data_IF_999399307346
#
_entry.id   IF_999399307346
#
_cell.length_a   1.000
_cell.length_b   1.000
_cell.length_c   1.000
_cell.angle_alpha   90.00
_cell.angle_beta   90.00
_cell.angle_gamma   90.00
#
_symmetry.space_group_name_H-M   'P 1'
#
loop_
_entity.id
_entity.type
_entity.pdbx_description
1 polymer ?
#
# COMPACT_ATOMS: atom_id res chain seq x y z
N UNK A 1 -5.72 12.82 -17.63
CA UNK A 1 -5.27 12.73 -16.14
C UNK A 1 -6.23 12.36 -15.51
N UNK A 2 -5.80 11.75 -14.48
CA UNK A 2 -6.85 11.45 -12.98
C UNK A 2 -5.86 11.16 -12.10
N UNK A 3 -6.44 11.80 -10.95
CA UNK A 3 -6.22 11.76 -9.09
C UNK A 3 -7.02 11.05 -8.34
N UNK A 4 -5.80 10.10 -7.58
CA UNK A 4 -6.76 9.06 -6.82
C UNK A 4 -6.36 9.14 -5.52
N UNK A 5 -6.32 9.29 -4.47
CA UNK A 5 -6.01 9.95 -3.33
C UNK A 5 -6.50 8.71 -2.26
N UNK A 6 -5.25 8.41 -1.35
CA UNK A 6 -4.59 7.47 -0.21
C UNK A 6 -4.44 8.21 0.84
N UNK A 7 -4.42 7.54 1.98
CA UNK A 7 -4.22 8.09 3.67
C UNK A 7 -2.76 8.27 3.71
N UNK A 8 -1.95 7.41 2.57
CA UNK A 8 -0.34 8.15 2.61
C UNK A 8 0.30 8.36 1.26
N UNK A 9 -0.50 7.83 0.31
CA UNK A 9 0.02 8.33 -0.86
C UNK A 9 -1.24 8.99 -1.87
N UNK A 10 -0.71 9.61 -2.93
CA UNK A 10 -1.59 10.05 -3.68
C UNK A 10 -1.16 9.81 -5.43
N UNK A 11 -1.78 9.25 -6.43
CA UNK A 11 -1.85 8.75 -7.73
C UNK A 11 -2.19 9.28 -8.99
N UNK A 12 -0.79 10.08 -9.41
CA UNK A 12 -1.64 10.86 -10.50
C UNK A 12 -1.54 9.42 -11.94
N UNK A 13 -2.22 9.36 -12.72
CA UNK A 13 -2.49 8.48 -13.59
C UNK A 13 -2.86 9.41 -14.89
N UNK A 14 -1.99 8.91 -15.92
CA UNK A 14 -1.88 9.26 -17.35
C UNK A 14 -2.42 7.95 -18.46
N UNK A 15 -3.72 7.92 -18.54
CA UNK A 15 -3.97 6.56 -18.49
C UNK A 15 -3.76 6.62 -20.36
N UNK A 16 -3.67 7.91 -21.07
CA UNK A 16 -2.70 7.79 -22.78
C UNK A 16 -1.41 7.50 -22.63
N UNK A 17 -0.90 7.68 -21.33
CA UNK A 17 0.86 7.31 -21.64
C UNK A 17 0.55 5.84 -20.99
N UNK A 18 -0.16 4.97 -20.65
CA UNK A 18 -0.40 3.98 -19.79
C UNK A 18 0.69 3.87 -18.09
N UNK A 19 1.03 4.73 -17.93
CA UNK A 19 1.83 4.94 -16.73
C UNK A 19 0.73 5.34 -15.17
N UNK A 20 1.37 5.37 -14.02
CA UNK A 20 0.34 5.91 -13.02
C UNK A 20 1.90 5.95 -12.00
N UNK A 21 1.60 7.21 -11.52
CA UNK A 21 3.08 7.88 -10.76
C UNK A 21 2.52 7.85 -9.34
N UNK A 22 2.67 7.12 -8.63
CA UNK A 22 2.39 6.89 -6.88
C UNK A 22 3.57 8.08 -5.92
N UNK A 23 2.54 9.30 -5.44
CA UNK A 23 3.67 9.94 -4.65
C UNK A 23 3.28 9.55 -3.43
N UNK A 24 4.43 9.58 -2.24
CA UNK A 24 4.49 9.68 -1.35
C UNK A 24 3.74 11.32 -0.35
N UNK A 25 2.84 11.17 0.82
CA UNK A 25 2.45 12.06 1.48
C UNK A 25 2.86 12.10 2.70
N UNK A 26 3.69 13.08 2.90
CA UNK A 26 4.64 13.41 3.94
C UNK A 26 2.75 14.97 4.95
N UNK A 27 3.24 14.48 5.69
CA UNK A 27 2.17 15.22 6.63
C UNK A 27 3.15 15.84 8.00
N UNK A 28 3.51 17.18 7.41
CA UNK A 28 5.19 18.01 8.48
C UNK A 28 3.76 18.70 9.67
N UNK A 29 2.29 19.12 9.54
CA UNK A 29 1.86 19.62 10.31
C UNK A 29 1.14 18.80 11.48
N UNK A 30 0.83 17.30 11.34
CA UNK A 30 0.51 16.14 12.08
C UNK A 30 1.75 15.85 12.64
N UNK A 31 2.88 16.13 12.33
CA UNK A 31 4.29 15.37 12.62
C UNK A 31 4.82 16.32 14.04
N UNK A 32 4.14 17.86 13.67
CA UNK A 32 4.79 19.29 14.14
C UNK A 32 3.55 18.96 15.81
N UNK A 33 2.60 19.11 15.69
CA UNK A 33 1.15 18.51 16.64
C UNK A 33 1.78 17.24 17.65
N UNK A 34 2.07 16.37 16.98
CA UNK A 34 2.75 15.16 17.91
C UNK A 34 3.71 15.68 18.25
N UNK A 35 4.90 16.42 17.52
CA UNK A 35 6.26 17.05 18.14
C UNK A 35 6.03 17.78 19.54
N UNK A 36 4.84 18.72 19.35
CA UNK A 36 4.65 19.82 20.41
C UNK A 36 3.99 18.92 21.39
N UNK A 37 3.17 18.31 21.27
CA UNK A 37 2.34 17.08 22.33
C UNK A 37 3.31 16.18 23.56
N UNK A 38 4.21 15.57 22.42
CA UNK A 38 5.46 14.48 23.55
C UNK A 38 6.93 15.32 23.89
N UNK A 39 7.47 16.65 23.74
CA UNK A 39 8.04 17.14 23.91
C UNK A 39 7.72 18.46 24.52
N UNK A 40 7.06 19.43 24.17
CA UNK A 40 6.65 20.33 25.09
C UNK A 40 5.69 20.31 26.25
N UNK A 41 4.62 19.58 26.25
CA UNK A 41 4.10 18.94 27.50
C UNK A 41 4.90 18.14 28.19
N UNK A 42 5.54 17.19 28.06
CA UNK A 42 6.30 16.12 28.70
C UNK A 42 7.54 16.77 29.85
N UNK A 43 7.16 16.64 30.85
CA UNK A 43 8.45 17.27 32.11
C UNK A 43 9.19 15.92 32.60
N UNK A 44 9.79 14.94 31.33
CA UNK A 44 10.64 13.91 31.09
C UNK A 44 12.04 14.96 31.73
N UNK A 45 13.25 14.26 31.88
CA UNK A 45 14.46 14.44 32.27
C UNK A 45 14.85 14.34 30.49
N UNK A 46 16.29 14.74 30.25
CA UNK A 46 17.10 14.58 29.02
C UNK A 46 17.04 13.28 28.33
N UNK A 47 17.61 12.28 28.82
CA UNK A 47 17.88 11.17 29.11
C UNK A 47 16.51 10.19 28.16
N UNK A 48 15.11 10.25 29.05
CA UNK A 48 13.85 10.02 28.29
C UNK A 48 13.41 11.01 27.25
N UNK A 49 13.27 12.40 27.07
CA UNK A 49 13.05 12.85 25.99
C UNK A 49 14.40 12.33 24.94
N UNK A 50 15.25 12.50 24.67
CA UNK A 50 16.31 11.37 23.34
C UNK A 50 15.53 9.94 23.48
N UNK A 51 15.24 9.15 24.13
CA UNK A 51 14.60 7.81 24.47
C UNK A 51 13.40 7.89 23.30
N UNK A 52 12.65 8.90 23.76
CA UNK A 52 11.19 8.97 22.84
C UNK A 52 11.08 9.34 21.91
N UNK A 53 12.15 10.61 21.57
CA UNK A 53 12.68 11.36 20.54
C UNK A 53 13.13 9.92 18.84
N UNK A 54 13.87 9.43 19.51
CA UNK A 54 14.02 7.62 18.83
C UNK A 54 12.82 7.13 18.30
N UNK A 55 12.22 6.46 19.57
CA UNK A 55 10.98 6.28 19.36
C UNK A 55 9.81 7.02 18.61
N UNK A 56 9.80 7.99 18.52
CA UNK A 56 8.95 8.88 17.35
C UNK A 56 9.39 9.20 16.29
N UNK A 57 10.58 8.77 16.08
CA UNK A 57 11.14 9.25 14.77
C UNK A 57 11.06 7.40 13.91
N UNK A 58 11.71 6.75 14.71
CA UNK A 58 11.81 5.74 14.03
C UNK A 58 10.85 4.38 14.22
N UNK A 59 9.96 4.08 15.07
CA UNK A 59 9.31 3.44 15.20
C UNK A 59 8.03 3.55 14.14
N UNK A 60 7.26 3.40 12.87
CA UNK A 60 6.51 3.81 12.14
C UNK A 60 5.00 3.03 12.59
N UNK A 61 4.47 3.19 14.24
CA UNK A 61 3.16 2.49 14.43
C UNK A 61 2.05 3.30 13.92
N UNK A 62 1.29 2.82 13.09
CA UNK A 62 -0.29 3.15 12.47
C UNK A 62 -0.83 3.27 13.67
N UNK A 63 -0.97 3.22 15.13
CA UNK A 63 -1.84 3.04 16.21
C UNK A 63 -3.21 4.39 16.00
N UNK A 64 -4.00 4.36 16.96
CA UNK A 64 -4.54 5.32 17.43
C UNK A 64 -4.03 6.93 17.32
N UNK A 65 -2.58 6.65 18.09
CA UNK A 65 -1.46 7.90 17.84
C UNK A 65 -0.56 7.76 17.21
N UNK A 66 -0.35 7.80 16.39
CA UNK A 66 0.76 7.98 15.01
C UNK A 66 2.30 8.42 15.59
N UNK A 67 3.10 7.66 15.45
CA UNK A 67 4.07 8.01 15.47
C UNK A 67 4.49 9.63 14.25
N UNK A 68 5.88 10.51 15.17
CA UNK A 68 6.27 11.23 13.96
C UNK A 68 7.11 11.29 12.77
N UNK A 69 7.76 9.57 12.54
CA UNK A 69 8.42 8.65 11.83
C UNK A 69 6.89 8.42 10.92
N UNK A 70 6.05 8.11 11.56
CA UNK A 70 4.69 7.78 10.48
C UNK A 70 3.89 8.50 10.11
N UNK A 71 3.94 9.98 10.24
CA UNK A 71 3.50 10.89 9.28
C UNK A 71 4.22 11.82 8.11
N UNK A 72 5.78 11.44 8.68
CA UNK A 72 6.79 11.59 7.53
C UNK A 72 7.55 11.07 6.81
N UNK A 73 7.30 9.49 7.34
CA UNK A 73 8.17 8.65 6.60
C UNK A 73 7.26 7.61 5.47
N UNK A 74 6.20 7.03 6.57
CA UNK A 74 5.49 5.96 6.17
C UNK A 74 5.19 6.00 4.65
N UNK A 75 4.24 6.93 3.99
CA UNK A 75 5.05 6.84 2.92
C UNK A 75 5.45 6.46 1.88
N UNK A 76 6.70 6.64 1.95
CA UNK A 76 7.99 6.65 1.31
C UNK A 76 8.74 5.34 1.78
N UNK A 77 8.58 5.03 3.14
CA UNK A 77 9.21 3.67 3.40
C UNK A 77 8.06 2.42 2.44
N UNK A 78 6.69 2.51 1.96
CA UNK A 78 5.47 1.98 1.98
C UNK A 78 6.11 1.84 0.04
N UNK A 79 6.17 2.96 -0.81
CA UNK A 79 6.80 2.88 -1.98
C UNK A 79 8.49 2.46 -1.92
N UNK A 80 9.05 2.56 -1.27
CA UNK A 80 10.21 2.00 -1.49
C UNK A 80 10.29 0.04 -1.26
N UNK A 81 9.17 -0.31 -0.34
CA UNK A 81 9.12 -1.18 -0.15
C UNK A 81 8.61 -2.25 -1.53
N UNK A 82 7.57 -1.54 -2.14
CA UNK A 82 6.98 -2.02 -3.53
C UNK A 82 7.69 -2.73 -4.01
N UNK A 83 8.28 -1.40 -4.56
CA UNK A 83 9.84 -1.17 -5.51
C UNK A 83 10.53 -2.63 -5.34
N UNK A 84 11.40 -2.67 -4.12
CA UNK A 84 11.91 -3.95 -3.68
C UNK A 84 11.22 -5.03 -3.57
N UNK A 85 10.06 -5.31 -3.30
CA UNK A 85 9.41 -6.03 -3.52
C UNK A 85 9.45 -7.08 -4.51
N UNK A 86 8.56 -5.71 -5.94
CA UNK A 86 8.57 -6.33 -7.06
C UNK A 86 9.89 -6.71 -7.57
N UNK A 87 10.85 -6.30 -7.71
CA UNK A 87 12.07 -6.68 -8.13
C UNK A 87 13.00 -7.83 -7.71
N UNK A 88 12.55 -8.13 -6.19
CA UNK A 88 13.02 -9.63 -5.62
C UNK A 88 12.03 -10.24 -5.90
N UNK A 89 10.71 -10.10 -6.86
CA UNK A 89 9.98 -11.55 -6.41
C UNK A 89 9.69 -11.78 -7.74
N UNK A 90 9.22 -10.63 -9.00
CA UNK A 90 8.74 -10.22 -10.30
C UNK A 90 7.58 -10.86 -10.08
N UNK A 91 6.52 -11.44 -8.90
CA UNK A 91 5.17 -12.31 -8.81
C UNK A 91 4.37 -11.56 -10.00
N UNK A 92 3.76 -12.52 -10.91
CA UNK A 92 2.59 -11.85 -11.60
C UNK A 92 1.53 -11.08 -11.48
N UNK A 93 1.08 -11.64 -10.27
CA UNK A 93 0.01 -10.92 -9.46
C UNK A 93 0.61 -9.39 -9.19
N UNK A 94 1.63 -8.91 -9.06
CA UNK A 94 1.72 -7.74 -8.80
C UNK A 94 1.50 -7.13 -10.38
N UNK A 95 0.89 -5.77 -10.35
CA UNK A 95 1.18 -4.39 -11.00
C UNK A 95 2.96 -4.48 -11.19
N UNK A 96 3.76 -3.96 -12.08
CA UNK A 96 5.22 -3.86 -11.66
C UNK A 96 5.39 -2.87 -11.25
N UNK A 97 6.34 -2.48 -10.23
CA UNK A 97 7.34 -1.05 -9.94
C UNK A 97 8.09 -0.86 -10.69
N UNK A 98 8.14 -0.35 -11.97
CA UNK A 98 9.20 0.18 -12.88
C UNK A 98 10.42 0.76 -12.03
N UNK A 99 9.96 1.75 -11.32
CA UNK A 99 11.17 2.65 -10.71
C UNK A 99 10.74 3.06 -9.57
N UNK A 100 11.71 3.99 -8.70
CA UNK A 100 11.16 4.69 -7.42
C UNK A 100 12.31 5.30 -7.41
N UNK A 101 11.87 6.77 -6.65
CA UNK A 101 13.23 7.75 -6.34
C UNK A 101 13.08 7.67 -4.95
N UNK A 102 13.84 6.71 -3.90
CA UNK A 102 13.81 6.17 -2.95
C UNK A 102 12.79 6.28 -1.95
N UNK A 103 11.48 5.91 -2.46
CA UNK A 103 10.11 5.95 -2.39
C UNK A 103 9.78 6.95 -2.38
N UNK A 104 9.76 8.01 -2.58
CA UNK A 104 8.92 9.29 -2.65
C UNK A 104 7.91 9.57 -3.70
N UNK A 105 8.17 8.76 -4.87
CA UNK A 105 7.68 8.44 -6.29
C UNK A 105 7.83 7.10 -6.41
N UNK A 106 6.81 6.12 -6.40
CA UNK A 106 6.99 4.98 -8.05
C UNK A 106 6.35 5.20 -9.05
N UNK A 107 7.24 4.57 -9.83
CA UNK A 107 6.32 4.69 -11.67
C UNK A 107 5.84 3.63 -11.97
N UNK A 108 4.59 2.56 -12.31
CA UNK A 108 4.07 1.95 -12.72
C UNK A 108 3.10 1.90 -13.93
N UNK A 109 3.02 0.45 -14.83
CA UNK A 109 2.37 1.09 -15.93
C UNK A 109 0.99 1.38 -15.18
N UNK A 110 -0.20 1.81 -16.05
CA UNK A 110 -1.60 2.46 -15.49
C UNK A 110 -1.97 1.11 -15.27
N UNK A 111 -2.87 0.43 -14.05
CA UNK A 111 -3.57 -0.48 -14.52
C UNK A 111 -5.37 0.18 -14.34
N UNK A 112 -6.05 -0.38 -15.10
CA UNK A 112 -8.02 0.30 -14.73
C UNK A 112 -8.15 -0.17 -13.55
N UNK A 113 -8.87 0.53 -12.57
CA UNK A 113 -9.13 -0.01 -11.88
C UNK A 113 -10.15 -0.81 -11.76
N UNK A 114 -10.70 -2.62 -11.44
CA UNK A 114 -11.23 -3.73 -11.51
C UNK A 114 -12.54 -2.87 -11.48
N UNK A 115 -13.92 -3.13 -11.89
CA UNK A 115 -15.24 -2.68 -12.15
C UNK A 115 -16.06 -4.36 -11.23
N UNK A 116 -15.32 -5.43 -10.92
CA UNK A 116 -15.78 -6.03 -10.25
C UNK A 116 -16.09 -6.03 -9.24
N UNK A 117 -17.39 -6.79 -8.43
CA UNK A 117 -18.01 -6.68 -7.06
C UNK A 117 -16.93 -7.35 -5.96
N UNK A 118 -16.88 -6.49 -4.94
CA UNK A 118 -16.16 -6.69 -3.43
C UNK A 118 -16.59 -8.34 -3.33
N UNK A 119 -17.56 -8.56 -3.45
CA UNK A 119 -17.95 -9.82 -2.48
C UNK A 119 -17.55 -10.76 -3.39
N UNK A 120 -17.65 -10.84 -4.88
CA UNK A 120 -16.95 -11.79 -5.38
C UNK A 120 -15.32 -12.18 -5.53
N UNK A 121 -15.06 -10.94 -5.74
CA UNK A 121 -13.05 -10.59 -5.39
C UNK A 121 -12.91 -11.47 -4.24
N UNK A 122 -13.64 -10.72 -2.82
CA UNK A 122 -12.91 -11.25 -1.76
C UNK A 122 -13.41 -12.92 -1.56
N UNK A 123 -14.23 -13.24 -2.07
CA UNK A 123 -14.79 -14.59 -2.25
C UNK A 123 -13.94 -15.52 -2.76
N UNK A 124 -13.31 -15.47 -4.27
CA UNK A 124 -12.41 -16.14 -4.90
C UNK A 124 -11.01 -15.88 -4.44
N UNK A 125 -10.95 -14.63 -3.42
CA UNK A 125 -9.11 -14.18 -2.95
C UNK A 125 -9.15 -14.94 -1.72
N UNK A 126 -10.75 -15.23 -0.88
CA UNK A 126 -10.65 -16.25 0.44
C UNK A 126 -10.41 -17.80 0.09
N UNK A 127 -10.91 -17.91 -1.01
CA UNK A 127 -11.08 -19.51 -1.09
C UNK A 127 -9.59 -19.82 -1.56
N UNK A 128 -8.69 -19.14 -2.52
CA UNK A 128 -7.42 -19.42 -3.04
C UNK A 128 -6.50 -19.04 -1.70
N UNK A 129 -6.52 -18.47 -0.73
CA UNK A 129 -5.53 -18.11 -0.06
C UNK A 129 -5.97 -18.75 1.79
N UNK A 130 -7.07 -19.40 1.88
CA UNK A 130 -7.12 -20.40 2.96
C UNK A 130 -7.50 -19.10 3.89
N UNK A 131 -8.64 -18.20 3.78
CA UNK A 131 -9.02 -17.02 4.06
C UNK A 131 -7.71 -15.93 4.56
N UNK A 132 -6.62 -16.26 4.62
CA UNK A 132 -5.23 -15.20 4.93
C UNK A 132 -5.62 -14.08 4.16
N UNK A 133 -5.93 -13.71 2.76
CA UNK A 133 -6.32 -12.44 2.29
C UNK A 133 -7.19 -11.36 3.66
N UNK A 134 -7.74 -12.39 4.51
CA UNK A 134 -8.78 -11.24 5.57
C UNK A 134 -7.62 -10.33 6.70
N UNK A 135 -6.38 -10.89 6.56
CA UNK A 135 -5.39 -10.27 7.66
C UNK A 135 -5.00 -8.90 7.32
N UNK A 136 -5.41 -8.69 5.80
CA UNK A 136 -5.03 -6.94 5.10
C UNK A 136 -6.30 -6.51 4.38
N UNK A 137 -7.07 -6.54 5.03
CA UNK A 137 -8.80 -6.19 4.50
C UNK A 137 -8.84 -5.13 3.71
N UNK A 138 -7.55 -3.82 4.21
CA UNK A 138 -7.46 -2.58 3.60
C UNK A 138 -6.98 -2.98 2.28
N UNK A 139 -6.14 -3.82 1.73
CA UNK A 139 -5.92 -4.08 0.54
C UNK A 139 -6.29 -4.78 -0.61
N UNK A 140 -6.63 -5.78 0.38
CA UNK A 140 -7.94 -7.11 -0.34
C UNK A 140 -9.32 -6.59 -0.67
N UNK A 141 -9.81 -5.93 0.32
CA UNK A 141 -11.28 -5.66 0.15
C UNK A 141 -11.74 -4.42 -0.13
N UNK A 142 -10.60 -4.16 -0.90
CA UNK A 142 -10.78 -2.91 -1.75
C UNK A 142 -11.06 -2.98 -3.56
N UNK A 143 -11.56 -2.84 -4.47
CA UNK A 143 -11.60 -3.45 -5.50
C UNK A 143 -10.79 -2.98 -6.52
N UNK A 144 -10.35 -1.06 -6.02
CA UNK A 144 -9.69 -0.29 -6.55
C UNK A 144 -8.30 -0.47 -6.78
N UNK A 145 -7.83 -1.34 -5.57
CA UNK A 145 -6.63 -1.73 -5.34
C UNK A 145 -6.55 -2.58 -6.57
N UNK A 146 -7.35 -3.13 -7.44
CA UNK A 146 -6.65 -4.56 -8.61
C UNK A 146 -7.22 -3.81 -9.88
N UNK A 147 -6.29 -4.52 -10.61
CA UNK A 147 -6.42 -4.44 -12.12
C UNK A 147 -6.53 -5.77 -12.71
N UNK A 148 -7.21 -5.91 -14.16
CA UNK A 148 -7.67 -7.23 -15.00
C UNK A 148 -6.82 -6.87 -16.23
N UNK A 149 -5.71 -7.82 -16.63
CA UNK A 149 -5.40 -7.29 -17.74
C UNK A 149 -5.06 -8.83 -18.50
N UNK A 150 -5.50 -8.90 -19.69
CA UNK A 150 -5.12 -10.20 -20.12
C UNK A 150 -6.14 -11.14 -19.68
N UNK A 151 -7.17 -11.21 -19.42
CA UNK A 151 -8.27 -12.23 -18.32
C UNK A 151 -7.16 -12.29 -16.88
N UNK A 152 -6.50 -11.65 -16.35
CA UNK A 152 -5.58 -12.25 -15.06
C UNK A 152 -5.36 -10.90 -14.38
N UNK A 153 -6.13 -11.10 -12.43
CA UNK A 153 -6.32 -10.25 -11.70
C UNK A 153 -4.51 -10.29 -11.58
N UNK A 154 -4.32 -8.47 -11.32
CA UNK A 154 -2.71 -7.71 -10.47
C UNK A 154 -3.57 -6.62 -9.87
N UNK A 155 -2.82 -6.87 -8.69
CA UNK A 155 -2.81 -6.00 -7.85
C UNK A 155 -2.01 -5.09 -7.83
N UNK A 156 -2.70 -3.74 -7.35
CA UNK A 156 -2.01 -2.26 -7.91
C UNK A 156 -1.12 -2.03 -6.50
N UNK A 157 -1.69 -1.74 -5.23
CA UNK A 157 -1.18 -1.78 -3.55
C UNK A 157 -0.45 -3.04 -2.80
N UNK A 158 0.87 -2.94 -3.14
CA UNK A 158 1.03 -3.98 -2.38
C UNK A 158 2.30 -3.62 -1.52
N UNK A 159 2.97 -2.15 -0.76
CA UNK A 159 3.36 -1.30 0.13
C UNK A 159 3.77 -2.42 1.62
N UNK A 160 2.34 -2.76 1.99
CA UNK A 160 2.11 -3.22 3.43
C UNK A 160 2.62 -4.75 3.72
N UNK A 161 3.43 -4.78 4.85
CA UNK A 161 4.01 -6.16 5.00
C UNK A 161 2.68 -7.48 4.77
N UNK A 162 2.00 -7.41 5.50
CA UNK A 162 0.96 -7.87 5.65
C UNK A 162 0.75 -8.34 4.21
N UNK A 163 0.66 -7.70 3.47
CA UNK A 163 0.33 -7.55 2.02
C UNK A 163 1.39 -8.72 1.36
N UNK A 164 2.46 -8.30 1.56
CA UNK A 164 3.81 -8.64 0.73
C UNK A 164 3.52 -10.10 1.53
N UNK A 165 3.83 -10.78 3.07
CA UNK A 165 3.73 -11.80 3.11
C UNK A 165 3.06 -12.89 2.54
N UNK A 166 1.47 -12.50 2.40
CA UNK A 166 0.04 -13.01 1.81
C UNK A 166 0.32 -13.20 0.30
N UNK A 167 0.81 -12.85 -0.61
CA UNK A 167 1.63 -12.71 -2.32
C UNK A 167 2.79 -13.59 -2.30
N UNK A 168 3.83 -13.56 -0.90
CA UNK A 168 4.82 -14.33 -0.92
C UNK A 168 4.17 -15.74 -1.12
N UNK A 169 3.23 -15.93 -0.70
CA UNK A 169 2.56 -17.36 0.02
C UNK A 169 2.22 -17.72 -1.25
N UNK A 170 0.66 -17.04 -1.51
CA UNK A 170 -0.46 -17.03 -2.14
C UNK A 170 -0.17 -16.31 -3.80
N UNK A 171 0.57 -15.07 -4.16
CA UNK A 171 0.18 -14.27 -5.36
C UNK A 171 0.74 -15.43 -6.46
N UNK A 172 1.89 -16.39 -7.17
CA UNK A 172 1.45 -17.45 -7.85
C UNK A 172 -0.13 -18.24 -8.18
N UNK A 173 -0.48 -18.91 -6.74
CA UNK A 173 -1.65 -19.26 -7.46
C UNK A 173 -2.84 -18.51 -7.43
N UNK A 174 -2.93 -17.59 -7.10
CA UNK A 174 -3.96 -16.21 -7.70
C UNK A 174 -3.65 -15.92 -8.68
N UNK A 175 -2.76 -15.76 -9.08
CA UNK A 175 -2.45 -15.74 -10.82
C UNK A 175 -2.45 -16.98 -11.53
N UNK A 176 -2.64 -17.57 -10.95
CA UNK A 176 -3.27 -18.95 -12.03
C UNK A 176 -4.09 -19.35 -11.67
N UNK A 177 -5.10 -19.26 -11.31
CA UNK A 177 -6.09 -19.92 -11.07
C UNK A 177 -7.53 -19.01 -10.85
N UNK A 178 -7.51 -17.54 -10.13
CA UNK A 178 -8.19 -16.98 -10.00
C UNK A 178 -8.97 -16.27 -11.31
N UNK A 179 -9.80 -16.94 -11.75
CA UNK A 179 -10.91 -16.49 -13.10
C UNK A 179 -11.67 -15.32 -12.85
N UNK A 180 -10.89 -14.16 -13.35
CA UNK A 180 -12.07 -12.40 -13.45
C UNK A 180 -13.66 -13.07 -13.88
N UNK A 181 -13.49 -14.22 -14.71
CA UNK A 181 -14.80 -13.88 -15.59
C UNK A 181 -16.22 -14.47 -14.82
N UNK A 182 -15.54 -14.98 -13.34
CA UNK A 182 -16.77 -15.76 -12.41
C UNK A 182 -17.23 -14.86 -11.64
N UNK A 183 -16.27 -13.44 -11.36
CA UNK A 183 -16.63 -12.06 -11.04
C UNK A 183 -17.44 -11.08 -11.59
N UNK A 184 -19.00 -11.11 -11.59
CA UNK A 184 -19.98 -10.16 -12.21
C UNK A 184 -19.58 -8.67 -11.90
N UNK A 185 -19.40 -8.23 -13.02
CA UNK A 185 -19.01 -6.37 -12.86
C UNK A 185 -20.46 -5.90 -12.17
N UNK A 186 -20.08 -5.07 -10.98
CA UNK A 186 -20.93 -4.24 -10.68
C UNK A 186 -21.19 -3.16 -12.24
N UNK A 187 -23.07 -3.18 -12.16
CA UNK A 187 -23.81 -2.22 -13.22
C UNK A 187 -23.81 -0.94 -12.30
#
# INVERSE_FOLDING_TARGET
MKIAQGKHRFVVAFPRLGIAIKIAKIKPIEALKRFWNVFIRHKGNAKEKLTRLKFELFKMVPRAMPTIGYHLFYGIYNNWREFIFYQKTKNLFLQPTWFSFIGLFNIQPYGRPTDRSLGDLRHGLYDLTDGQVSLDGHHFDEPSNFTVENNRLKILDYGHQTTQKIITAYGQKIWEEFDPSQCPKYK
#
